data_IF_931865683446
#
_entry.id   IF_931865683446
#
_cell.length_a   1.000
_cell.length_b   1.000
_cell.length_c   1.000
_cell.angle_alpha   90.00
_cell.angle_beta   90.00
_cell.angle_gamma   90.00
#
_symmetry.space_group_name_H-M   'P 1'
#
loop_
_entity.id
_entity.type
_entity.pdbx_description
1 polymer ?
#
# COMPACT_ATOMS: atom_id res chain seq x y z
N UNK A 1 34.15 14.48 -24.71
CA UNK A 1 33.53 15.21 -23.85
C UNK A 1 31.86 14.35 -23.24
N UNK A 2 31.12 14.18 -24.39
CA UNK A 2 29.78 13.36 -23.79
C UNK A 2 29.79 12.21 -23.21
N UNK A 3 30.84 11.23 -23.42
CA UNK A 3 30.73 9.91 -22.73
C UNK A 3 31.42 10.11 -21.50
N UNK A 4 32.00 10.80 -20.78
CA UNK A 4 32.38 11.46 -19.35
C UNK A 4 31.25 11.60 -18.71
N UNK A 5 30.14 12.89 -19.58
CA UNK A 5 29.48 13.43 -18.62
C UNK A 5 27.84 12.08 -18.74
N UNK A 6 28.12 11.41 -19.81
CA UNK A 6 26.98 9.93 -19.21
C UNK A 6 27.86 9.08 -18.01
N UNK A 7 29.20 8.45 -18.39
CA UNK A 7 29.55 7.83 -17.33
C UNK A 7 28.90 8.69 -15.49
N UNK A 8 29.35 9.61 -15.41
CA UNK A 8 28.63 10.58 -14.40
C UNK A 8 27.40 9.78 -14.13
N UNK A 9 26.36 10.64 -15.19
CA UNK A 9 25.15 10.72 -14.80
C UNK A 9 24.60 8.97 -14.33
N UNK A 10 25.28 7.93 -15.69
CA UNK A 10 25.21 6.70 -14.77
C UNK A 10 25.47 6.13 -13.19
N UNK A 11 26.74 6.69 -13.14
CA UNK A 11 27.04 6.39 -11.54
C UNK A 11 26.17 7.54 -10.61
N UNK A 12 25.85 8.20 -10.67
CA UNK A 12 25.03 9.16 -10.03
C UNK A 12 23.43 8.43 -9.47
N UNK A 13 23.30 7.90 -10.96
CA UNK A 13 21.55 7.04 -10.98
C UNK A 13 21.76 5.63 -9.97
N UNK A 14 22.92 4.92 -10.06
CA UNK A 14 23.26 3.83 -9.33
C UNK A 14 23.29 4.42 -7.97
N UNK A 15 24.40 5.46 -7.72
CA UNK A 15 23.87 5.53 -6.03
C UNK A 15 22.89 6.44 -5.67
N UNK A 16 22.08 6.91 -6.44
CA UNK A 16 20.53 7.18 -5.80
C UNK A 16 19.78 5.76 -5.89
N UNK A 17 19.90 4.92 -6.67
CA UNK A 17 19.21 3.95 -6.51
C UNK A 17 19.51 2.80 -5.08
N UNK A 18 20.68 2.82 -4.71
CA UNK A 18 21.26 2.04 -3.97
C UNK A 18 20.71 2.79 -2.62
N UNK A 19 20.90 3.98 -2.58
CA UNK A 19 20.37 5.09 -1.73
C UNK A 19 18.73 4.51 -1.42
N UNK A 20 17.96 4.44 -2.65
CA UNK A 20 16.31 4.68 -2.21
C UNK A 20 16.48 2.92 -1.54
N UNK A 21 16.87 1.84 -2.49
CA UNK A 21 16.90 0.79 -1.89
C UNK A 21 17.14 0.46 -0.21
N UNK A 22 18.56 1.06 -0.01
CA UNK A 22 18.63 0.96 1.58
C UNK A 22 17.73 0.96 2.21
N UNK A 23 17.00 2.75 1.88
CA UNK A 23 16.35 3.48 2.60
C UNK A 23 14.93 2.45 2.92
N UNK A 24 14.59 1.94 1.64
CA UNK A 24 13.64 0.67 2.33
C UNK A 24 13.70 -0.29 3.51
N UNK A 25 14.56 -1.22 2.99
CA UNK A 25 15.09 -1.97 3.68
C UNK A 25 15.19 -1.38 5.57
N UNK A 26 15.77 -0.07 5.35
CA UNK A 26 16.46 0.15 6.66
C UNK A 26 14.90 0.34 7.27
N UNK A 27 13.78 1.25 6.42
CA UNK A 27 12.66 1.43 7.22
C UNK A 27 11.69 0.29 7.84
N UNK A 28 11.85 -0.60 6.70
CA UNK A 28 11.19 -2.10 6.40
C UNK A 28 11.66 -2.96 7.97
N UNK A 29 12.93 -2.81 8.20
CA UNK A 29 13.42 -4.05 9.67
C UNK A 29 13.28 -2.66 10.67
N UNK A 30 13.23 -1.59 10.53
CA UNK A 30 12.41 -0.67 11.03
C UNK A 30 11.29 -1.03 12.18
N UNK A 31 10.60 -0.98 10.96
CA UNK A 31 8.77 -1.35 11.67
C UNK A 31 8.81 -2.46 11.95
N UNK A 32 9.35 -3.59 11.55
CA UNK A 32 9.19 -5.05 11.88
C UNK A 32 10.04 -5.03 13.15
N UNK A 33 11.23 -4.46 13.50
CA UNK A 33 11.43 -4.28 15.09
C UNK A 33 10.45 -3.80 16.01
N UNK A 34 9.79 -2.48 15.52
CA UNK A 34 8.71 -1.86 16.72
C UNK A 34 7.79 -2.99 16.49
N UNK A 35 7.32 -3.54 15.18
CA UNK A 35 6.12 -4.49 15.41
C UNK A 35 6.28 -5.76 16.65
N UNK A 36 7.46 -6.27 16.48
CA UNK A 36 8.33 -7.12 17.20
C UNK A 36 7.96 -6.60 18.70
N UNK A 37 8.22 -5.53 19.12
CA UNK A 37 8.54 -4.95 20.29
C UNK A 37 7.10 -4.61 20.97
N UNK A 38 6.04 -3.92 20.19
CA UNK A 38 4.63 -3.43 20.46
C UNK A 38 3.62 -4.37 20.53
N UNK A 39 4.10 -5.15 19.65
CA UNK A 39 2.97 -6.44 19.79
C UNK A 39 1.50 -5.45 18.40
N UNK A 40 1.62 -3.98 17.82
CA UNK A 40 0.94 -3.08 17.39
C UNK A 40 1.44 -3.79 15.46
N UNK A 41 0.77 -5.07 15.40
CA UNK A 41 0.69 -5.42 13.99
C UNK A 41 -1.09 -4.57 13.16
N UNK A 42 -1.52 -4.37 14.02
CA UNK A 42 -2.64 -3.75 13.16
C UNK A 42 -2.91 -2.21 13.51
N UNK A 43 -3.42 -1.25 13.03
CA UNK A 43 -4.54 -0.22 13.38
C UNK A 43 -5.62 -0.60 14.50
N UNK A 44 -5.57 0.84 15.51
CA UNK A 44 -6.88 0.11 16.40
C UNK A 44 -8.29 0.74 15.56
N UNK A 45 -7.70 2.14 14.66
CA UNK A 45 -8.56 2.07 14.22
C UNK A 45 -9.67 1.19 12.86
N UNK A 46 -8.62 -0.10 12.47
CA UNK A 46 -9.53 -1.10 11.89
C UNK A 46 -9.96 -2.16 12.17
N UNK A 47 -10.15 -2.02 13.80
CA UNK A 47 -11.08 -2.58 14.76
C UNK A 47 -12.70 -2.25 14.20
N UNK A 48 -12.54 -1.28 14.39
CA UNK A 48 -14.02 -0.78 13.72
C UNK A 48 -14.56 -1.20 12.54
N UNK A 49 -13.72 -1.29 11.64
CA UNK A 49 -13.85 -1.80 10.28
C UNK A 49 -14.77 -3.23 10.82
N UNK A 50 -13.73 -4.04 11.57
CA UNK A 50 -13.58 -5.51 11.41
C UNK A 50 -15.06 -5.74 12.60
N UNK A 51 -15.62 -5.01 13.77
CA UNK A 51 -16.72 -5.05 14.09
C UNK A 51 -17.87 -5.21 13.27
N UNK A 52 -18.32 -3.58 12.24
CA UNK A 52 -19.38 -4.11 11.16
C UNK A 52 -18.68 -5.13 10.06
N UNK A 53 -17.61 -5.77 10.02
CA UNK A 53 -17.49 -6.97 8.66
C UNK A 53 -18.25 -7.92 9.73
N UNK A 54 -17.69 -8.35 10.85
CA UNK A 54 -18.13 -9.47 11.73
C UNK A 54 -19.60 -9.50 11.99
N UNK A 55 -20.30 -8.25 12.06
CA UNK A 55 -22.04 -8.16 12.40
C UNK A 55 -22.72 -8.41 10.92
N UNK A 56 -22.41 -7.41 9.99
CA UNK A 56 -22.78 -8.06 8.40
C UNK A 56 -22.46 -9.67 8.56
N UNK A 57 -21.60 -10.03 8.49
CA UNK A 57 -21.28 -11.33 8.52
C UNK A 57 -22.47 -12.68 8.88
N UNK A 58 -22.24 -12.32 10.07
CA UNK A 58 -23.54 -12.98 11.16
C UNK A 58 -25.08 -12.40 11.02
N UNK A 59 -25.09 -11.71 9.93
CA UNK A 59 -26.48 -11.13 9.53
C UNK A 59 -27.30 -10.01 10.46
N UNK A 60 -26.36 -9.61 11.05
CA UNK A 60 -26.93 -8.03 12.35
C UNK A 60 -26.82 -6.82 11.29
N UNK A 61 -26.56 -6.75 10.09
CA UNK A 61 -26.46 -5.46 9.61
C UNK A 61 -25.03 -4.46 9.89
N UNK A 62 -24.85 -3.86 8.87
CA UNK A 62 -23.26 -2.88 9.16
C UNK A 62 -23.55 -2.05 9.96
N UNK A 63 -23.54 -2.31 11.11
CA UNK A 63 -23.68 -1.48 12.41
C UNK A 63 -22.76 -1.87 13.54
N UNK A 64 -22.31 -1.42 14.14
CA UNK A 64 -21.84 -1.42 15.24
C UNK A 64 -21.74 -2.33 16.42
N UNK A 65 -22.72 -1.58 16.83
CA UNK A 65 -24.00 -2.11 17.65
C UNK A 65 -24.93 -2.68 17.35
N UNK A 66 -25.84 -4.01 17.62
CA UNK A 66 -26.93 -4.73 16.88
C UNK A 66 -28.08 -3.46 17.78
N UNK A 67 -28.75 -3.15 16.48
CA UNK A 67 -29.90 -2.53 16.63
C UNK A 67 -29.98 -1.14 16.64
N UNK A 68 -28.24 -0.44 16.50
CA UNK A 68 -28.15 0.74 16.63
C UNK A 68 -27.89 1.18 14.86
N UNK A 69 -28.30 1.88 14.16
CA UNK A 69 -28.14 2.01 12.39
C UNK A 69 -27.50 3.64 12.92
N UNK A 70 -25.78 2.97 13.11
CA UNK A 70 -24.79 4.03 12.56
C UNK A 70 -23.80 3.49 11.58
N UNK A 71 -23.16 4.41 10.75
CA UNK A 71 -21.84 4.48 9.47
C UNK A 71 -21.16 5.13 10.18
N UNK A 72 -19.68 4.27 10.93
CA UNK A 72 -18.73 4.75 11.52
C UNK A 72 -17.25 4.45 10.82
N UNK A 73 -17.35 3.48 9.51
CA UNK A 73 -16.71 3.33 9.05
C UNK A 73 -16.31 4.11 7.61
N UNK A 74 -14.56 4.06 7.55
CA UNK A 74 -14.56 4.99 5.89
C UNK A 74 -14.22 4.30 5.06
N UNK A 75 -14.07 3.10 5.09
CA UNK A 75 -13.66 2.13 4.18
C UNK A 75 -14.61 1.26 3.35
N UNK A 76 -15.40 1.03 3.10
CA UNK A 76 -16.83 0.57 2.86
C UNK A 76 -16.75 -0.61 2.46
N UNK A 77 -15.76 -0.36 0.86
CA UNK A 77 -15.37 -1.61 -0.02
C UNK A 77 -14.54 -2.74 0.93
N UNK A 78 -13.53 -2.60 1.27
CA UNK A 78 -12.96 -3.06 2.62
C UNK A 78 -13.54 -3.39 3.72
N UNK A 79 -14.61 -3.20 3.91
CA UNK A 79 -15.35 -4.13 5.19
C UNK A 79 -16.14 -4.45 4.51
N UNK A 80 -16.89 -5.13 3.32
CA UNK A 80 -17.45 -5.82 2.37
C UNK A 80 -16.53 -7.06 2.37
N UNK A 81 -15.18 -6.58 1.74
CA UNK A 81 -14.53 -7.75 1.48
C UNK A 81 -13.76 -8.42 2.85
N UNK A 82 -13.88 -7.64 3.97
CA UNK A 82 -13.26 -9.17 5.20
C UNK A 82 -14.40 -9.12 5.53
N UNK A 83 -15.72 -9.05 5.63
CA UNK A 83 -17.16 -9.73 5.65
C UNK A 83 -17.18 -11.15 4.61
N UNK A 84 -16.67 -11.19 3.22
CA UNK A 84 -16.62 -11.94 2.56
C UNK A 84 -15.34 -13.46 3.41
N UNK A 85 -14.52 -12.78 3.47
CA UNK A 85 -13.56 -13.59 4.07
C UNK A 85 -13.96 -14.37 5.75
N UNK A 86 -15.01 -13.07 6.49
CA UNK A 86 -15.22 -13.85 7.80
C UNK A 86 -16.22 -15.01 7.47
N UNK A 87 -17.26 -15.13 6.01
CA UNK A 87 -17.83 -15.82 6.01
C UNK A 87 -17.12 -17.40 5.22
N UNK A 88 -16.49 -17.03 4.90
CA UNK A 88 -15.29 -18.52 4.97
C UNK A 88 -14.84 -18.74 6.04
N UNK A 89 -14.71 -18.06 6.89
CA UNK A 89 -13.89 -18.89 8.19
C UNK A 89 -12.37 -18.13 8.31
N UNK A 90 -12.17 -17.29 7.60
CA UNK A 90 -11.34 -16.56 8.08
C UNK A 90 -11.41 -15.50 8.87
N UNK A 91 -10.00 -15.49 10.07
CA UNK A 91 -11.01 -14.26 10.71
C UNK A 91 -9.99 -13.16 10.52
N UNK A 92 -11.21 -11.51 10.81
CA UNK A 92 -10.54 -10.03 10.37
C UNK A 92 -9.43 -9.96 10.11
N UNK A 93 -8.46 -10.13 11.48
CA UNK A 93 -6.64 -10.04 11.07
C UNK A 93 -6.47 -10.58 10.23
N UNK A 94 -6.17 -11.88 9.59
CA UNK A 94 -5.97 -12.04 8.56
C UNK A 94 -6.37 -12.18 7.47
N UNK A 95 -7.93 -11.74 6.97
CA UNK A 95 -8.59 -10.98 6.07
C UNK A 95 -7.47 -9.70 5.83
N UNK A 96 -7.65 -9.10 6.64
CA UNK A 96 -7.33 -7.26 6.64
C UNK A 96 -5.67 -7.44 6.01
N UNK A 97 -4.91 -8.54 6.82
CA UNK A 97 -3.51 -8.49 6.08
C UNK A 97 -3.63 -9.12 4.74
N UNK A 98 -4.07 -10.11 4.58
CA UNK A 98 -4.34 -10.56 2.57
C UNK A 98 -4.56 -9.93 1.98
N UNK A 99 -5.88 -9.10 2.42
CA UNK A 99 -5.84 -8.38 1.38
C UNK A 99 -5.19 -6.98 1.08
N UNK A 100 -4.36 -6.42 2.10
CA UNK A 100 -3.26 -5.73 2.09
C UNK A 100 -2.29 -5.52 1.27
N UNK A 101 -1.92 -7.29 1.61
CA UNK A 101 -0.72 -7.46 0.83
C UNK A 101 -1.19 -7.72 -0.66
N UNK A 102 -2.02 -8.05 -1.39
CA UNK A 102 -2.59 -8.34 -2.51
C UNK A 102 -2.67 -6.94 -3.16
N UNK A 103 -3.61 -6.17 -2.42
CA UNK A 103 -3.62 -4.91 -3.69
C UNK A 103 -2.24 -4.31 -3.11
N UNK A 104 -1.70 -4.28 -2.56
CA UNK A 104 0.15 -3.42 -2.38
C UNK A 104 0.66 -4.11 -3.44
N UNK A 105 0.87 -5.31 -3.22
CA UNK A 105 1.47 -6.23 -4.96
C UNK A 105 0.64 -5.54 -6.17
N UNK A 106 -0.21 -6.00 -6.37
CA UNK A 106 -1.49 -5.74 -6.99
C UNK A 106 -0.97 -3.63 -8.05
N UNK A 107 -0.83 -3.33 -6.41
CA UNK A 107 -0.87 -1.48 -7.02
C UNK A 107 1.13 -1.33 -7.89
N UNK A 108 2.00 -2.20 -7.01
CA UNK A 108 3.27 -2.31 -7.53
C UNK A 108 3.68 -2.93 -9.22
N UNK A 109 2.86 -3.74 -9.41
CA UNK A 109 2.58 -4.40 -10.81
C UNK A 109 2.11 -3.66 -11.67
N UNK A 110 0.77 -2.48 -11.45
CA UNK A 110 0.23 -1.51 -12.60
C UNK A 110 0.85 -0.34 -12.68
N UNK A 111 1.66 0.35 -11.27
CA UNK A 111 2.08 0.72 -11.36
C UNK A 111 3.42 0.38 -12.29
N UNK A 112 4.21 -0.24 -12.11
CA UNK A 112 5.80 -0.85 -13.11
C UNK A 112 5.34 -1.08 -14.93
N UNK A 113 3.83 -1.68 -14.68
CA UNK A 113 3.25 -1.78 -16.12
C UNK A 113 3.29 -0.47 -16.71
N UNK A 114 2.41 0.38 -16.18
CA UNK A 114 1.99 1.35 -16.55
C UNK A 114 2.97 2.29 -17.09
N UNK A 115 4.15 2.42 -15.80
CA UNK A 115 5.85 3.14 -16.59
C UNK A 115 6.36 2.46 -17.83
N UNK A 116 6.11 1.31 -17.77
CA UNK A 116 7.28 1.02 -18.92
C UNK A 116 6.38 0.90 -20.30
N UNK A 117 5.14 1.02 -20.44
CA UNK A 117 3.71 1.08 -21.36
C UNK A 117 3.59 2.99 -21.48
N UNK A 118 3.44 3.30 -20.77
CA UNK A 118 3.44 5.19 -21.04
C UNK A 118 5.04 5.82 -21.71
N UNK A 119 4.69 5.63 -23.25
CA UNK A 119 6.33 6.54 -24.03
C UNK A 119 5.97 7.73 -23.27
N UNK A 120 7.61 7.81 -23.05
CA UNK A 120 8.04 9.35 -22.54
C UNK A 120 7.81 10.64 -23.23
N UNK A 121 6.87 11.09 -22.99
CA UNK A 121 6.20 12.79 -23.78
C UNK A 121 7.23 13.52 -24.08
N UNK A 122 7.75 13.24 -25.62
CA UNK A 122 9.09 14.12 -26.08
C UNK A 122 8.31 16.02 -25.88
N UNK A 123 8.98 16.33 -24.95
CA UNK A 123 8.99 17.61 -24.92
C UNK A 123 9.02 18.69 -23.91
N UNK A 124 10.18 18.29 -23.03
CA UNK A 124 10.85 18.96 -21.32
C UNK A 124 12.41 18.74 -21.63
N UNK A 125 12.82 18.29 -23.08
CA UNK A 125 14.83 17.90 -23.47
C UNK A 125 14.94 19.13 -24.08
N UNK A 126 14.45 19.69 -24.87
CA UNK A 126 14.40 20.90 -25.83
C UNK A 126 14.59 21.88 -24.48
N UNK A 127 16.08 22.33 -24.12
CA UNK A 127 16.41 23.18 -23.65
C UNK A 127 16.90 24.19 -24.82
N UNK A 128 16.18 25.13 -25.25
CA UNK A 128 16.99 25.86 -26.03
C UNK A 128 18.40 26.66 -25.55
N UNK A 129 19.77 26.66 -26.01
CA UNK A 129 20.69 26.93 -26.03
C UNK A 129 20.47 28.54 -26.09
N UNK A 130 20.74 29.13 -24.68
CA UNK A 130 20.91 30.82 -25.37
C UNK A 130 22.23 31.06 -24.62
N UNK A 131 22.98 31.80 -25.47
CA UNK A 131 24.33 32.39 -25.01
C UNK A 131 25.47 31.42 -24.90
#
# INVERSE_FOLDING_TARGET
MVKKKRKVFDIARYILLVLFVSSIIALSLHKGWVIYKTNHWVDDDAFISFRYAENWANGKGLVYNEGERVEGYTNFLRTLIIDLFIKVGVSPLWSSLIISLILSLLTVFFLSFLVLHLKPRPGWMEYPHCF
#
